data_IF_526384495143
#
_entry.id   IF_526384495143
#
_cell.length_a   1.000
_cell.length_b   1.000
_cell.length_c   1.000
_cell.angle_alpha   90.00
_cell.angle_beta   90.00
_cell.angle_gamma   90.00
#
_symmetry.space_group_name_H-M   'P 1'
#
loop_
_entity.id
_entity.type
_entity.pdbx_description
1 polymer ?
#
# COMPACT_ATOMS: atom_id res chain seq x y z
N UNK A 1 16.96 11.95 -3.04
CA UNK A 1 15.94 12.37 -1.43
C UNK A 1 15.79 10.95 -1.09
N UNK A 2 16.29 10.29 -0.11
CA UNK A 2 15.67 9.22 1.05
C UNK A 2 14.38 9.02 1.25
N UNK A 3 13.47 8.43 0.70
CA UNK A 3 12.37 8.19 1.71
C UNK A 3 12.38 7.20 2.88
N UNK A 4 11.68 7.19 3.65
CA UNK A 4 10.94 6.05 4.46
C UNK A 4 10.75 4.75 3.91
N UNK A 5 11.45 3.69 3.97
CA UNK A 5 11.81 2.40 3.17
C UNK A 5 11.28 0.97 4.35
N UNK A 6 11.00 0.42 3.95
CA UNK A 6 10.90 -0.82 4.78
C UNK A 6 10.84 -2.68 3.35
N UNK A 7 11.07 -3.17 3.97
CA UNK A 7 11.19 -4.60 3.05
C UNK A 7 10.09 -5.62 4.17
N UNK A 8 9.67 -6.54 2.87
CA UNK A 8 8.77 -7.31 3.94
C UNK A 8 9.26 -7.98 4.53
N UNK A 9 10.52 -8.48 4.69
CA UNK A 9 10.88 -8.83 6.10
C UNK A 9 10.73 -8.23 7.56
N UNK A 10 10.67 -6.85 7.17
CA UNK A 10 10.81 -6.30 8.57
C UNK A 10 10.03 -5.73 8.44
N UNK A 11 8.63 -6.03 8.21
CA UNK A 11 7.22 -5.84 8.46
C UNK A 11 6.39 -6.98 9.57
N UNK A 12 6.18 -6.57 10.41
CA UNK A 12 5.35 -7.06 11.82
C UNK A 12 4.01 -8.18 11.28
N UNK A 13 3.77 -8.91 11.25
CA UNK A 13 3.00 -9.80 11.09
C UNK A 13 1.82 -10.47 12.79
N UNK A 14 0.61 -9.73 12.58
CA UNK A 14 0.08 -9.24 12.54
C UNK A 14 0.59 -7.71 11.98
N UNK A 15 -0.04 -6.62 10.85
CA UNK A 15 0.61 -5.35 10.61
C UNK A 15 0.14 -4.79 11.65
N UNK A 16 0.67 -3.75 12.19
CA UNK A 16 0.58 -3.12 13.24
C UNK A 16 -0.19 -1.57 13.14
N UNK A 17 -0.08 -1.29 11.80
CA UNK A 17 -0.20 -0.20 11.11
C UNK A 17 -1.16 -0.03 9.94
N UNK A 18 -1.92 0.95 9.87
CA UNK A 18 -3.29 1.33 8.49
C UNK A 18 -2.05 1.03 7.10
N UNK A 19 -2.95 0.85 5.99
CA UNK A 19 -2.05 0.37 4.90
C UNK A 19 -2.99 1.77 3.84
N UNK A 20 -2.32 2.00 3.13
CA UNK A 20 -2.56 2.72 1.96
C UNK A 20 -2.28 1.90 0.44
N UNK A 21 -3.81 1.82 -0.03
CA UNK A 21 -2.82 0.77 -1.48
C UNK A 21 -2.80 1.76 -2.37
N UNK A 22 -2.33 2.22 -3.31
CA UNK A 22 -2.24 2.98 -3.97
C UNK A 22 -2.62 2.68 -5.76
N UNK A 23 -2.71 1.25 -6.24
CA UNK A 23 -2.66 0.73 -7.27
C UNK A 23 -3.90 0.99 -8.00
N UNK A 24 -4.15 0.89 -9.44
CA UNK A 24 -5.54 0.71 -10.11
C UNK A 24 -6.63 0.24 -9.18
N UNK A 25 -7.89 0.64 -9.64
CA UNK A 25 -8.80 -0.47 -9.15
C UNK A 25 -9.08 -1.69 -9.38
N UNK A 26 -8.50 -2.43 -10.93
CA UNK A 26 -8.69 -3.27 -11.48
C UNK A 26 -7.60 -4.29 -10.54
N UNK A 27 -6.51 -3.77 -10.12
CA UNK A 27 -5.11 -4.50 -9.03
C UNK A 27 -5.39 -4.41 -7.87
N UNK A 28 -6.83 -3.37 -7.57
CA UNK A 28 -7.35 -3.63 -6.29
C UNK A 28 -8.14 -4.49 -5.92
N UNK A 29 -9.03 -4.70 -6.72
CA UNK A 29 -10.15 -5.75 -6.92
C UNK A 29 -9.69 -7.67 -7.09
N UNK A 30 -8.58 -7.28 -8.05
CA UNK A 30 -8.35 -8.86 -7.90
C UNK A 30 -7.38 -9.65 -6.33
N UNK A 31 -6.83 -8.61 -6.02
CA UNK A 31 -6.53 -8.95 -4.49
C UNK A 31 -5.55 -7.90 -3.81
N UNK A 32 -6.27 -7.86 -2.36
CA UNK A 32 -5.22 -6.48 -1.54
C UNK A 32 -5.20 -6.77 -0.22
N UNK A 33 -4.92 -6.09 0.42
CA UNK A 33 -4.73 -5.95 1.98
C UNK A 33 -5.81 -6.09 2.52
N UNK A 34 -6.57 -7.21 3.57
CA UNK A 34 -7.95 -6.76 4.23
C UNK A 34 -7.35 -5.63 5.03
N UNK A 35 -8.95 -4.48 5.23
CA UNK A 35 -8.95 -3.52 6.22
C UNK A 35 -7.82 -1.96 5.56
N UNK A 36 -7.48 -2.33 4.14
CA UNK A 36 -6.80 -1.01 3.58
C UNK A 36 -7.55 -0.35 3.06
N UNK A 37 -7.00 0.81 3.05
CA UNK A 37 -7.51 2.20 2.60
C UNK A 37 -7.13 1.90 0.70
N UNK A 38 -8.00 2.33 0.09
CA UNK A 38 -7.88 2.31 -2.01
C UNK A 38 -7.93 3.85 -1.92
N UNK A 39 -6.55 4.19 -2.95
CA UNK A 39 -6.51 5.77 -3.46
C UNK A 39 -5.67 5.43 -4.13
N UNK A 40 -6.13 5.28 -5.86
CA UNK A 40 -5.01 5.23 -6.69
C UNK A 40 -4.09 6.36 -6.63
N UNK A 41 -2.89 6.34 -6.86
CA UNK A 41 -1.78 7.31 -6.89
C UNK A 41 -2.24 8.58 -7.40
N UNK A 42 -3.10 8.65 -8.80
CA UNK A 42 -3.57 9.97 -9.79
C UNK A 42 -4.78 10.68 -8.80
N UNK A 43 -5.24 10.18 -7.89
CA UNK A 43 -6.46 10.70 -7.19
C UNK A 43 -5.68 11.22 -5.77
N UNK A 44 -4.86 10.91 -5.52
CA UNK A 44 -4.02 11.35 -3.85
C UNK A 44 -4.23 12.81 -3.60
N UNK A 45 -3.94 13.72 -4.64
CA UNK A 45 -4.16 15.41 -4.09
C UNK A 45 -5.26 15.67 -3.84
N UNK A 46 -6.18 14.97 -4.57
CA UNK A 46 -7.86 15.53 -4.01
C UNK A 46 -8.53 14.98 -3.04
N UNK A 47 -7.77 13.72 -2.56
CA UNK A 47 -8.22 12.42 -1.71
C UNK A 47 -7.57 12.70 -0.56
N UNK A 48 -6.67 13.57 0.29
CA UNK A 48 -5.82 13.44 1.31
C UNK A 48 -6.18 13.80 2.41
N UNK A 49 -8.01 14.12 2.66
CA UNK A 49 -8.67 13.72 4.06
C UNK A 49 -9.02 12.58 4.17
N UNK A 50 -9.13 11.64 2.74
CA UNK A 50 -9.53 9.72 3.07
C UNK A 50 -7.90 9.11 4.05
N UNK A 51 -7.35 10.18 4.11
CA UNK A 51 -6.01 8.92 4.36
C UNK A 51 -5.68 8.65 5.99
N UNK A 52 -5.97 7.45 6.51
CA UNK A 52 -5.45 6.42 7.81
C UNK A 52 -5.04 7.74 8.37
N UNK A 53 -5.09 8.04 10.00
CA UNK A 53 -4.26 8.37 10.66
C UNK A 53 -3.26 8.16 10.92
N UNK A 54 -2.04 8.38 11.61
CA UNK A 54 -0.95 7.86 12.22
C UNK A 54 0.26 7.04 11.39
N UNK A 55 0.78 6.23 11.39
CA UNK A 55 1.62 5.61 10.90
C UNK A 55 0.98 4.60 10.11
N UNK A 56 1.72 5.11 8.60
CA UNK A 56 0.25 4.20 7.06
C UNK A 56 2.00 3.52 6.55
N UNK A 57 1.88 2.08 6.05
CA UNK A 57 2.08 1.48 5.05
C UNK A 57 1.53 1.78 3.87
N UNK A 58 2.48 2.42 2.20
CA UNK A 58 2.22 1.96 1.29
C UNK A 58 2.53 1.28 0.32
N UNK A 59 1.63 0.94 -0.57
CA UNK A 59 1.97 -0.12 -1.31
C UNK A 59 1.20 -0.04 -2.86
N UNK A 60 2.60 -0.67 -3.57
CA UNK A 60 1.96 -0.89 -4.77
C UNK A 60 1.69 -2.08 -5.20
N UNK A 61 2.39 -2.26 -6.80
CA UNK A 61 2.77 -3.96 -7.13
C UNK A 61 4.25 -3.87 -6.80
N UNK A 62 4.81 -3.23 -6.94
CA UNK A 62 6.44 -3.65 -6.97
C UNK A 62 7.23 -2.64 -6.46
N UNK A 63 6.22 -1.59 -5.25
CA UNK A 63 7.22 -0.49 -4.70
C UNK A 63 6.95 1.24 -5.87
N UNK A 64 7.49 1.19 -6.70
CA UNK A 64 7.64 2.52 -7.57
C UNK A 64 6.38 3.72 -7.31
N UNK A 65 5.20 2.96 -7.83
CA UNK A 65 3.94 4.08 -7.41
C UNK A 65 4.31 4.16 -6.21
N UNK A 66 4.04 3.13 -5.21
CA UNK A 66 4.42 3.91 -3.50
C UNK A 66 5.08 4.73 -3.22
N UNK A 67 6.25 4.85 -3.77
CA UNK A 67 7.56 5.37 -3.39
C UNK A 67 7.50 6.71 -4.13
N UNK A 68 6.49 7.24 -4.70
CA UNK A 68 6.06 8.16 -5.01
C UNK A 68 4.88 9.14 -4.75
N UNK A 69 4.15 8.24 -4.20
CA UNK A 69 3.56 8.42 -3.15
C UNK A 69 3.79 8.88 -1.76
N UNK A 70 4.29 7.63 -1.64
CA UNK A 70 5.17 8.59 0.33
C UNK A 70 6.09 9.71 0.12
N UNK A 71 6.76 10.12 -1.23
CA UNK A 71 7.53 10.98 -1.35
C UNK A 71 7.09 12.54 -1.21
N UNK A 72 5.59 12.41 -2.28
CA UNK A 72 4.46 13.55 -2.08
C UNK A 72 3.95 13.34 -0.66
N UNK A 73 3.26 12.21 0.06
CA UNK A 73 2.68 12.30 1.27
C UNK A 73 3.67 12.89 2.53
N UNK A 74 4.80 12.73 2.71
CA UNK A 74 6.21 12.92 3.60
C UNK A 74 5.88 14.67 3.42
N UNK A 75 6.17 14.98 2.49
CA UNK A 75 6.12 16.39 2.21
C UNK A 75 4.66 17.28 2.49
N UNK A 76 3.91 16.52 2.87
CA UNK A 76 2.36 16.90 3.48
C UNK A 76 2.36 16.76 4.58
N UNK A 77 3.09 15.93 5.03
CA UNK A 77 3.23 16.07 6.86
C UNK A 77 2.57 15.00 7.37
N UNK A 78 2.01 14.16 6.45
CA UNK A 78 1.98 12.77 6.75
C UNK A 78 3.00 11.77 7.13
N UNK A 79 2.93 10.23 8.16
CA UNK A 79 3.90 9.32 8.63
C UNK A 79 3.08 8.39 7.75
N UNK A 80 4.32 8.04 6.83
CA UNK A 80 4.43 6.91 5.58
C UNK A 80 5.92 6.14 5.19
N UNK A 81 5.56 4.74 5.02
CA UNK A 81 6.65 4.28 4.72
C UNK A 81 6.55 3.58 3.53
N UNK A 82 7.03 3.50 2.71
CA UNK A 82 7.13 2.02 1.76
C UNK A 82 7.12 1.11 1.72
N UNK A 83 6.57 0.31 1.22
CA UNK A 83 6.68 -1.20 1.00
C UNK A 83 7.46 -1.40 -0.07
N UNK A 84 8.96 -1.52 -0.20
CA UNK A 84 9.84 -2.02 -1.21
C UNK A 84 9.10 -3.61 -1.57
N UNK A 85 9.03 -3.65 -2.62
CA UNK A 85 8.98 -5.02 -3.41
C UNK A 85 7.38 -5.15 -3.25
N UNK A 86 6.59 -3.98 -2.63
CA UNK A 86 4.93 -4.12 -3.07
C UNK A 86 4.55 -5.27 -2.90
N UNK A 87 3.24 -5.50 -3.38
CA UNK A 87 2.22 -6.66 -3.12
C UNK A 87 2.87 -8.01 -3.93
N UNK A 88 3.75 -7.84 -4.54
CA UNK A 88 4.65 -9.07 -5.26
C UNK A 88 5.27 -9.46 -4.20
N UNK A 89 6.05 -8.71 -3.35
CA UNK A 89 6.48 -9.19 -1.92
C UNK A 89 5.77 -9.87 -1.23
N UNK A 90 4.76 -9.06 -0.72
CA UNK A 90 3.66 -9.60 0.05
C UNK A 90 3.13 -10.99 -0.11
N UNK A 91 2.87 -10.93 -1.20
CA UNK A 91 2.06 -12.38 -1.70
C UNK A 91 3.01 -13.28 -1.72
N UNK A 92 4.62 -12.91 -2.16
CA UNK A 92 5.90 -13.98 -2.05
C UNK A 92 5.94 -14.88 -0.69
N UNK A 93 5.62 -13.78 0.17
CA UNK A 93 5.55 -14.17 1.50
C UNK A 93 4.60 -14.97 2.60
N UNK A 94 3.57 -15.13 1.69
CA UNK A 94 2.27 -15.97 1.79
C UNK A 94 1.44 -15.12 2.69
N UNK A 95 1.90 -13.82 3.20
CA UNK A 95 0.85 -12.88 3.69
C UNK A 95 -0.52 -12.54 2.74
N UNK A 96 -2.45 -12.72 4.18
CA UNK A 96 -3.22 -12.56 3.65
C UNK A 96 -3.48 -11.60 2.74
N UNK A 97 -4.15 -12.05 1.82
CA UNK A 97 -4.93 -11.22 0.69
C UNK A 97 -6.43 -11.61 0.41
N UNK A 98 -7.09 -10.24 0.50
CA UNK A 98 -8.94 -10.45 0.14
C UNK A 98 -9.01 -10.30 -1.46
N UNK A 99 -9.99 -10.29 -2.17
CA UNK A 99 -10.37 -9.91 -3.50
C UNK A 99 -11.70 -9.70 -3.19
N UNK A 100 -12.35 -8.71 -4.06
CA UNK A 100 -13.79 -8.10 -4.65
C UNK A 100 -14.38 -9.15 -5.57
N UNK A 101 -13.69 -10.02 -6.53
CA UNK A 101 -14.03 -10.72 -7.56
C UNK A 101 -15.19 -11.61 -6.62
N UNK A 102 -14.59 -12.24 -5.72
CA UNK A 102 -15.59 -13.55 -5.28
C UNK A 102 -14.90 -14.80 -5.49
N UNK A 103 -13.52 -14.60 -6.04
CA UNK A 103 -12.37 -15.35 -6.96
C UNK A 103 -11.05 -15.44 -5.31
N UNK A 104 -10.14 -16.10 -5.85
CA UNK A 104 -8.86 -16.41 -4.98
C UNK A 104 -8.47 -15.24 -5.12
N UNK A 105 -7.78 -14.16 -4.17
CA UNK A 105 -7.06 -13.14 -4.00
C UNK A 105 -5.46 -13.08 -5.31
N UNK A 106 -4.94 -12.40 -5.76
CA UNK A 106 -3.88 -12.34 -6.25
C UNK A 106 -3.28 -11.09 -7.00
N UNK A 107 -2.05 -11.06 -6.74
CA UNK A 107 -1.25 -9.59 -7.62
C UNK A 107 -1.69 -9.45 -9.28
N UNK A 108 -2.38 -8.73 -9.50
CA UNK A 108 -2.58 -8.85 -10.65
C UNK A 108 -1.68 -7.84 -11.43
#
# INVERSE_FOLDING_TARGET
MTIPTVEIAGVPDPLPVAVLDVREDDEWAAGHIEGATHIPLSELPARLGELPKGQTLVVCKVGGRSAQAVNYLAQQGFEVVNLAGGMLDWAAAGRPMVSETGADAYVL
#
